data_IF_244830144875
#
_entry.id   IF_244830144875
#
_cell.length_a   1.000
_cell.length_b   1.000
_cell.length_c   1.000
_cell.angle_alpha   90.00
_cell.angle_beta   90.00
_cell.angle_gamma   90.00
#
_symmetry.space_group_name_H-M   'P 1'
#
loop_
_entity.id
_entity.type
_entity.pdbx_description
1 polymer ?
2 water ?
#
# COMPACT_ATOMS: atom_id res chain seq x y z
N UNK A 6 13.81 -22.84 -15.44
CA UNK A 6 14.66 -22.38 -16.54
C UNK A 6 13.95 -21.35 -17.40
N UNK A 7 12.78 -21.71 -17.92
CA UNK A 7 11.99 -20.79 -18.74
C UNK A 7 10.97 -20.06 -17.85
N UNK A 8 11.52 -19.24 -16.95
CA UNK A 8 10.75 -18.40 -16.05
C UNK A 8 11.52 -17.10 -15.87
N UNK A 9 10.83 -15.98 -15.98
CA UNK A 9 11.49 -14.69 -15.91
C UNK A 9 11.13 -13.96 -14.61
N UNK A 10 12.03 -13.07 -14.21
CA UNK A 10 11.92 -12.27 -13.00
C UNK A 10 12.34 -10.85 -13.36
N UNK A 11 11.65 -9.88 -12.80
CA UNK A 11 12.00 -8.48 -13.03
C UNK A 11 11.97 -7.67 -11.76
N UNK A 12 12.76 -6.60 -11.77
CA UNK A 12 12.89 -5.67 -10.67
C UNK A 12 12.79 -4.24 -11.22
N UNK A 13 12.07 -3.38 -10.51
CA UNK A 13 12.05 -1.98 -10.89
C UNK A 13 12.37 -1.11 -9.68
N UNK A 14 11.44 -0.98 -8.75
CA UNK A 14 11.71 -0.19 -7.56
C UNK A 14 12.08 -1.14 -6.44
N UNK A 15 11.31 -1.10 -5.36
CA UNK A 15 11.48 -2.03 -4.25
C UNK A 15 10.70 -3.31 -4.49
N UNK A 16 10.18 -3.49 -5.70
CA UNK A 16 9.26 -4.57 -6.04
C UNK A 16 9.92 -5.55 -7.00
N UNK A 17 9.50 -6.81 -6.90
CA UNK A 17 9.97 -7.89 -7.75
C UNK A 17 8.77 -8.58 -8.36
N UNK A 18 8.87 -8.93 -9.65
CA UNK A 18 7.79 -9.59 -10.38
C UNK A 18 8.31 -10.93 -10.88
N UNK A 19 7.56 -12.00 -10.59
CA UNK A 19 7.91 -13.35 -10.97
C UNK A 19 6.79 -13.92 -11.84
N UNK A 20 7.14 -14.40 -13.02
CA UNK A 20 6.21 -15.06 -13.91
C UNK A 20 6.74 -16.44 -14.25
N UNK A 21 5.99 -17.48 -13.89
CA UNK A 21 6.43 -18.85 -14.06
C UNK A 21 5.26 -19.74 -14.44
N UNK A 22 5.55 -20.75 -15.25
CA UNK A 22 4.60 -21.82 -15.57
C UNK A 22 5.28 -23.14 -15.23
N UNK A 23 4.64 -23.93 -14.37
CA UNK A 23 5.25 -25.15 -13.87
C UNK A 23 4.22 -26.26 -13.84
N UNK A 24 4.71 -27.49 -13.69
CA UNK A 24 3.83 -28.65 -13.58
C UNK A 24 3.06 -28.59 -12.27
N UNK A 25 1.77 -28.90 -12.35
CA UNK A 25 0.93 -28.82 -11.16
C UNK A 25 1.09 -30.06 -10.31
N UNK A 26 1.34 -29.85 -9.02
CA UNK A 26 1.31 -30.90 -8.03
C UNK A 26 0.60 -30.34 -6.81
N UNK A 27 0.05 -31.24 -6.00
CA UNK A 27 -0.73 -30.85 -4.84
C UNK A 27 0.10 -30.03 -3.87
N UNK A 28 -0.33 -28.81 -3.59
CA UNK A 28 0.38 -27.95 -2.65
C UNK A 28 1.53 -27.15 -3.23
N UNK A 29 1.75 -27.20 -4.55
CA UNK A 29 2.91 -26.53 -5.13
C UNK A 29 2.78 -25.02 -5.04
N UNK A 30 1.56 -24.49 -5.16
CA UNK A 30 1.36 -23.05 -5.15
C UNK A 30 1.75 -22.45 -3.80
N UNK A 31 1.30 -23.07 -2.71
CA UNK A 31 1.66 -22.60 -1.38
C UNK A 31 3.17 -22.70 -1.15
N UNK A 32 3.80 -23.75 -1.68
CA UNK A 32 5.25 -23.88 -1.53
C UNK A 32 5.98 -22.78 -2.28
N UNK A 33 5.54 -22.45 -3.50
CA UNK A 33 6.19 -21.41 -4.28
C UNK A 33 6.16 -20.08 -3.55
N UNK A 34 4.99 -19.72 -3.01
CA UNK A 34 4.91 -18.46 -2.27
C UNK A 34 5.71 -18.53 -0.98
N UNK A 35 5.83 -19.71 -0.38
CA UNK A 35 6.64 -19.85 0.82
C UNK A 35 8.11 -19.61 0.51
N UNK A 36 8.60 -20.10 -0.64
CA UNK A 36 9.97 -19.78 -1.04
C UNK A 36 10.13 -18.30 -1.29
N UNK A 37 9.12 -17.66 -1.88
CA UNK A 37 9.18 -16.21 -2.09
C UNK A 37 9.29 -15.49 -0.76
N UNK A 38 8.54 -15.94 0.25
CA UNK A 38 8.65 -15.36 1.58
C UNK A 38 10.01 -15.67 2.22
N UNK A 39 10.53 -16.88 1.98
CA UNK A 39 11.84 -17.23 2.51
C UNK A 39 12.95 -16.38 1.89
N UNK A 40 12.68 -15.76 0.74
CA UNK A 40 13.61 -14.87 0.08
C UNK A 40 13.45 -13.42 0.50
N UNK A 41 12.79 -13.18 1.65
CA UNK A 41 12.56 -11.84 2.18
C UNK A 41 11.75 -11.00 1.21
N UNK A 42 10.72 -11.61 0.60
CA UNK A 42 9.82 -10.94 -0.32
C UNK A 42 8.39 -11.10 0.17
N UNK A 43 7.68 -9.98 0.26
CA UNK A 43 6.28 -9.98 0.70
C UNK A 43 5.38 -9.88 -0.53
N UNK A 44 4.60 -10.93 -0.77
CA UNK A 44 3.75 -10.99 -1.95
C UNK A 44 2.45 -10.24 -1.70
N UNK A 45 2.21 -9.17 -2.47
CA UNK A 45 0.98 -8.40 -2.36
C UNK A 45 -0.05 -8.70 -3.44
N UNK A 46 0.37 -9.12 -4.64
CA UNK A 46 -0.56 -9.30 -5.74
C UNK A 46 -0.18 -10.55 -6.53
N UNK A 47 -1.18 -11.42 -6.75
CA UNK A 47 -0.98 -12.71 -7.41
C UNK A 47 -2.05 -12.88 -8.49
N UNK A 48 -1.62 -13.37 -9.66
CA UNK A 48 -2.53 -13.75 -10.73
C UNK A 48 -2.14 -15.15 -11.19
N UNK A 49 -3.09 -16.09 -11.13
CA UNK A 49 -2.77 -17.50 -11.38
C UNK A 49 -3.94 -18.18 -12.10
N UNK A 50 -3.59 -19.20 -12.90
CA UNK A 50 -4.58 -20.02 -13.57
C UNK A 50 -3.99 -21.40 -13.81
N UNK A 51 -4.88 -22.39 -13.96
CA UNK A 51 -4.49 -23.76 -14.23
C UNK A 51 -5.00 -24.19 -15.60
N UNK A 52 -4.33 -25.17 -16.17
CA UNK A 52 -4.72 -25.69 -17.48
C UNK A 52 -3.83 -26.78 -18.03
N UNK A 53 -4.43 -27.86 -18.52
CA UNK A 53 -3.72 -29.03 -19.05
C UNK A 53 -2.76 -29.63 -18.02
N UNK A 54 -3.03 -29.42 -16.74
CA UNK A 54 -2.18 -29.91 -15.68
C UNK A 54 -1.01 -29.01 -15.37
N UNK A 55 -1.02 -27.78 -15.86
CA UNK A 55 0.05 -26.82 -15.67
C UNK A 55 -0.50 -25.65 -14.87
N UNK A 56 0.37 -24.96 -14.14
CA UNK A 56 -0.03 -23.81 -13.35
C UNK A 56 0.75 -22.58 -13.81
N UNK A 57 0.04 -21.57 -14.28
CA UNK A 57 0.63 -20.29 -14.67
C UNK A 57 0.47 -19.31 -13.52
N UNK A 58 1.57 -18.70 -13.11
CA UNK A 58 1.59 -17.89 -11.89
C UNK A 58 2.36 -16.61 -12.12
N UNK A 59 1.80 -15.49 -11.68
CA UNK A 59 2.46 -14.19 -11.69
C UNK A 59 2.35 -13.59 -10.30
N UNK A 60 3.50 -13.28 -9.70
CA UNK A 60 3.55 -12.75 -8.34
C UNK A 60 4.26 -11.41 -8.35
N UNK A 61 3.60 -10.39 -7.81
CA UNK A 61 4.19 -9.08 -7.60
C UNK A 61 4.42 -8.91 -6.11
N UNK A 62 5.69 -8.83 -5.71
CA UNK A 62 6.07 -8.79 -4.31
C UNK A 62 7.05 -7.65 -4.09
N UNK A 63 7.16 -7.21 -2.83
CA UNK A 63 8.09 -6.17 -2.44
C UNK A 63 8.99 -6.69 -1.32
N UNK A 64 10.18 -6.10 -1.24
CA UNK A 64 11.15 -6.49 -0.23
C UNK A 64 10.68 -6.10 1.17
N UNK A 65 10.88 -7.01 2.12
CA UNK A 65 10.53 -6.76 3.49
C UNK A 65 11.51 -5.81 4.17
N UNK A 66 12.60 -5.47 3.50
CA UNK A 66 13.60 -4.58 4.04
C UNK A 66 14.52 -4.05 2.95
N UNK A 67 15.78 -4.47 2.95
CA UNK A 67 16.72 -4.01 1.94
C UNK A 67 16.58 -4.86 0.67
N UNK A 68 17.25 -4.41 -0.39
CA UNK A 68 17.20 -5.11 -1.66
C UNK A 68 18.08 -6.37 -1.64
N UNK A 69 18.25 -6.96 -0.47
CA UNK A 69 19.12 -8.12 -0.30
C UNK A 69 18.39 -9.35 -0.82
N UNK A 70 19.07 -10.11 -1.68
CA UNK A 70 18.61 -11.40 -2.18
C UNK A 70 17.49 -11.24 -3.20
N UNK A 71 17.75 -10.48 -4.25
CA UNK A 71 16.78 -10.22 -5.30
C UNK A 71 17.24 -10.46 -6.74
N UNK A 72 18.27 -11.31 -7.04
CA UNK A 72 18.69 -11.38 -8.44
C UNK A 72 18.27 -12.66 -9.15
N UNK A 73 19.11 -13.69 -9.03
CA UNK A 73 18.88 -15.00 -9.61
C UNK A 73 18.73 -16.06 -8.55
N UNK A 74 18.88 -15.65 -7.29
CA UNK A 74 18.64 -16.57 -6.17
C UNK A 74 17.21 -17.06 -6.16
N UNK A 75 16.29 -16.25 -6.69
CA UNK A 75 14.89 -16.67 -6.77
C UNK A 75 14.75 -17.87 -7.69
N UNK A 76 15.46 -17.86 -8.81
CA UNK A 76 15.39 -18.98 -9.75
C UNK A 76 15.81 -20.30 -9.12
N UNK A 77 16.98 -20.31 -8.47
CA UNK A 77 17.46 -21.54 -7.85
C UNK A 77 16.53 -21.99 -6.74
N UNK A 78 16.05 -21.04 -5.93
CA UNK A 78 15.12 -21.37 -4.86
C UNK A 78 13.79 -21.89 -5.39
N UNK A 79 13.29 -21.29 -6.48
CA UNK A 79 12.02 -21.75 -7.05
C UNK A 79 12.17 -23.10 -7.73
N UNK A 80 13.27 -23.34 -8.43
CA UNK A 80 13.47 -24.62 -9.11
C UNK A 80 13.61 -25.77 -8.12
N UNK A 81 13.96 -25.50 -6.86
CA UNK A 81 14.06 -26.57 -5.87
C UNK A 81 12.71 -27.21 -5.60
N UNK A 82 11.62 -26.46 -5.71
CA UNK A 82 10.29 -26.95 -5.35
C UNK A 82 9.33 -27.03 -6.54
N UNK A 83 9.65 -26.42 -7.68
CA UNK A 83 8.73 -26.40 -8.81
C UNK A 83 9.45 -26.84 -10.09
N UNK A 84 8.75 -27.61 -10.91
CA UNK A 84 9.26 -28.07 -12.20
C UNK A 84 8.66 -27.19 -13.29
N UNK A 85 9.44 -26.21 -13.74
CA UNK A 85 9.04 -25.39 -14.88
C UNK A 85 8.84 -26.32 -16.07
N UNK A 86 7.58 -26.57 -16.41
CA UNK A 86 7.15 -27.56 -17.40
C UNK A 86 8.15 -27.88 -18.51
N UNK B 2 25.34 0.13 -16.45
CA UNK B 2 24.76 -0.92 -17.28
C UNK B 2 24.64 -0.46 -18.73
N UNK B 3 23.94 0.64 -18.94
CA UNK B 3 23.73 1.17 -20.26
C UNK B 3 23.35 2.63 -20.23
N UNK B 4 22.61 3.06 -21.26
CA UNK B 4 22.21 4.45 -21.41
C UNK B 4 20.92 4.73 -20.65
N UNK B 5 19.79 4.64 -21.35
CA UNK B 5 18.49 4.79 -20.70
C UNK B 5 18.15 3.62 -19.79
N UNK B 6 19.00 2.58 -19.76
CA UNK B 6 18.81 1.45 -18.87
C UNK B 6 18.97 1.83 -17.40
N UNK B 7 19.41 3.06 -17.11
CA UNK B 7 19.37 3.59 -15.76
C UNK B 7 18.00 4.14 -15.37
N UNK B 8 16.97 3.81 -16.14
CA UNK B 8 15.60 4.12 -15.78
C UNK B 8 14.75 2.88 -15.95
N UNK B 9 14.11 2.44 -14.87
CA UNK B 9 13.25 1.27 -14.92
C UNK B 9 11.83 1.70 -14.58
N UNK B 10 10.85 0.99 -15.14
CA UNK B 10 9.44 1.28 -14.89
C UNK B 10 8.69 -0.04 -14.75
N UNK B 11 7.80 -0.13 -13.80
CA UNK B 11 6.95 -1.30 -13.65
C UNK B 11 5.54 -0.89 -13.31
N UNK B 12 4.59 -1.74 -13.69
CA UNK B 12 3.19 -1.49 -13.38
C UNK B 12 2.54 -2.77 -12.87
N UNK B 13 1.82 -2.66 -11.77
CA UNK B 13 0.95 -3.73 -11.28
C UNK B 13 -0.38 -3.12 -10.87
N UNK B 14 -1.47 -3.67 -11.39
CA UNK B 14 -2.79 -3.17 -11.09
C UNK B 14 -2.94 -1.68 -11.32
N UNK B 15 -3.32 -0.96 -10.27
CA UNK B 15 -3.50 0.49 -10.29
C UNK B 15 -2.22 1.27 -9.96
N UNK B 16 -1.08 0.60 -9.79
CA UNK B 16 0.13 1.26 -9.32
C UNK B 16 1.22 1.25 -10.38
N UNK B 17 2.04 2.32 -10.35
CA UNK B 17 3.19 2.48 -11.24
C UNK B 17 4.42 2.79 -10.39
N UNK B 18 5.55 2.20 -10.75
CA UNK B 18 6.81 2.40 -10.04
C UNK B 18 7.85 2.91 -11.02
N UNK B 19 8.51 4.02 -10.67
CA UNK B 19 9.54 4.64 -11.50
C UNK B 19 10.84 4.73 -10.70
N UNK B 20 11.92 4.18 -11.26
CA UNK B 20 13.25 4.30 -10.68
C UNK B 20 14.19 4.86 -11.74
N UNK B 21 14.80 6.01 -11.46
CA UNK B 21 15.63 6.70 -12.44
C UNK B 21 16.83 7.34 -11.76
N UNK B 22 17.94 7.38 -12.50
CA UNK B 22 19.14 8.10 -12.09
C UNK B 22 19.52 9.06 -13.21
N UNK B 23 19.60 10.35 -12.88
CA UNK B 23 19.82 11.38 -13.89
C UNK B 23 20.77 12.43 -13.35
N UNK B 24 21.28 13.27 -14.25
CA UNK B 24 22.15 14.37 -13.85
C UNK B 24 21.35 15.42 -13.07
N UNK B 25 21.95 15.91 -11.99
CA UNK B 25 21.28 16.86 -11.12
C UNK B 25 21.36 18.28 -11.65
N UNK B 26 20.22 18.96 -11.69
CA UNK B 26 20.15 20.39 -11.95
C UNK B 26 19.13 20.98 -10.99
N UNK B 27 19.24 22.29 -10.74
CA UNK B 27 18.37 22.92 -9.77
C UNK B 27 16.91 22.82 -10.22
N UNK B 28 16.08 22.25 -9.35
CA UNK B 28 14.66 22.13 -9.61
C UNK B 28 14.26 20.91 -10.42
N UNK B 29 15.19 20.02 -10.75
CA UNK B 29 14.83 18.89 -11.61
C UNK B 29 13.91 17.93 -10.88
N UNK B 30 14.04 17.79 -9.56
CA UNK B 30 13.21 16.85 -8.81
C UNK B 30 11.74 17.27 -8.86
N UNK B 31 11.46 18.55 -8.59
CA UNK B 31 10.10 19.04 -8.66
C UNK B 31 9.55 18.97 -10.08
N UNK B 32 10.42 19.21 -11.07
CA UNK B 32 9.99 19.11 -12.46
C UNK B 32 9.63 17.68 -12.83
N UNK B 33 10.40 16.71 -12.34
CA UNK B 33 10.07 15.31 -12.56
C UNK B 33 8.72 14.96 -11.91
N UNK B 34 8.50 15.46 -10.69
CA UNK B 34 7.22 15.19 -10.05
C UNK B 34 6.07 15.89 -10.77
N UNK B 35 6.32 17.06 -11.36
CA UNK B 35 5.27 17.75 -12.11
C UNK B 35 4.88 16.99 -13.38
N UNK B 36 5.86 16.45 -14.11
CA UNK B 36 5.53 15.66 -15.29
C UNK B 36 4.80 14.38 -14.90
N UNK B 37 5.19 13.75 -13.80
CA UNK B 37 4.49 12.56 -13.32
C UNK B 37 3.03 12.90 -13.03
N UNK B 38 2.77 14.07 -12.44
CA UNK B 38 1.40 14.51 -12.23
C UNK B 38 0.71 14.81 -13.55
N UNK B 39 1.45 15.36 -14.52
CA UNK B 39 0.89 15.63 -15.84
C UNK B 39 0.49 14.34 -16.55
N UNK B 40 1.05 13.20 -16.13
CA UNK B 40 0.70 11.90 -16.68
C UNK B 40 -0.45 11.24 -15.93
N UNK B 41 -1.20 12.03 -15.15
CA UNK B 41 -2.34 11.54 -14.37
C UNK B 41 -1.91 10.45 -13.39
N UNK B 42 -0.77 10.67 -12.74
CA UNK B 42 -0.24 9.77 -11.73
C UNK B 42 -0.03 10.54 -10.43
N UNK B 43 -0.58 10.00 -9.34
CA UNK B 43 -0.46 10.63 -8.03
C UNK B 43 0.62 9.92 -7.22
N UNK B 44 1.70 10.66 -6.92
CA UNK B 44 2.84 10.07 -6.21
C UNK B 44 2.58 10.07 -4.72
N UNK B 45 2.53 8.88 -4.11
CA UNK B 45 2.35 8.73 -2.67
C UNK B 45 3.65 8.48 -1.92
N UNK B 46 4.66 7.88 -2.56
CA UNK B 46 5.88 7.51 -1.88
C UNK B 46 7.08 7.82 -2.77
N UNK B 47 8.05 8.53 -2.20
CA UNK B 47 9.24 8.99 -2.92
C UNK B 47 10.48 8.64 -2.11
N UNK B 48 11.49 8.11 -2.78
CA UNK B 48 12.81 7.86 -2.19
C UNK B 48 13.86 8.44 -3.11
N UNK B 49 14.69 9.34 -2.57
CA UNK B 49 15.65 10.07 -3.40
C UNK B 49 16.94 10.27 -2.64
N UNK B 50 18.05 10.33 -3.39
CA UNK B 50 19.37 10.61 -2.83
C UNK B 50 20.22 11.27 -3.90
N UNK B 51 21.24 12.00 -3.45
CA UNK B 51 22.17 12.68 -4.32
C UNK B 51 23.58 12.09 -4.17
N UNK B 52 24.38 12.29 -5.21
CA UNK B 52 25.74 11.79 -5.23
C UNK B 52 26.44 12.17 -6.53
N UNK B 53 27.65 12.71 -6.43
CA UNK B 53 28.38 13.25 -7.58
C UNK B 53 27.49 14.32 -8.18
N UNK B 54 27.26 14.31 -9.50
CA UNK B 54 26.36 15.26 -10.12
C UNK B 54 25.07 14.57 -10.50
N UNK B 55 24.81 13.43 -9.87
CA UNK B 55 23.71 12.56 -10.24
C UNK B 55 22.67 12.51 -9.13
N UNK B 56 21.40 12.29 -9.52
CA UNK B 56 20.28 12.20 -8.59
C UNK B 56 19.57 10.87 -8.81
N UNK B 57 19.50 10.05 -7.77
CA UNK B 57 18.77 8.78 -7.80
C UNK B 57 17.39 8.96 -7.18
N UNK B 58 16.36 8.57 -7.92
CA UNK B 58 14.99 8.83 -7.52
C UNK B 58 14.11 7.61 -7.77
N UNK B 59 13.28 7.27 -6.78
CA UNK B 59 12.29 6.20 -6.91
C UNK B 59 10.94 6.75 -6.47
N UNK B 60 9.95 6.68 -7.35
CA UNK B 60 8.62 7.23 -7.11
C UNK B 60 7.59 6.11 -7.24
N UNK B 61 6.75 5.96 -6.21
CA UNK B 61 5.62 5.05 -6.23
C UNK B 61 4.35 5.87 -6.38
N UNK B 62 3.64 5.69 -7.48
CA UNK B 62 2.49 6.52 -7.82
C UNK B 62 1.30 5.66 -8.20
N UNK B 63 0.12 6.27 -8.15
CA UNK B 63 -1.15 5.64 -8.50
C UNK B 63 -1.84 6.44 -9.59
N UNK B 64 -2.65 5.74 -10.39
CA UNK B 64 -3.37 6.40 -11.48
C UNK B 64 -4.46 7.30 -10.91
N UNK B 65 -4.53 8.54 -11.40
CA UNK B 65 -5.52 9.50 -10.93
C UNK B 65 -6.88 9.35 -11.59
N UNK B 66 -7.01 8.57 -12.66
CA UNK B 66 -8.31 8.42 -13.29
C UNK B 66 -8.44 7.29 -14.29
N UNK B 67 -9.32 7.47 -15.27
CA UNK B 67 -9.55 6.47 -16.31
C UNK B 67 -8.57 6.58 -17.47
N UNK B 68 -8.06 7.78 -17.72
CA UNK B 68 -7.11 8.06 -18.79
C UNK B 68 -5.73 7.52 -18.41
N UNK B 69 -5.59 6.20 -18.43
CA UNK B 69 -4.38 5.55 -17.95
C UNK B 69 -3.27 5.78 -18.95
N UNK B 70 -2.16 6.34 -18.47
CA UNK B 70 -0.95 6.52 -19.27
C UNK B 70 -0.33 5.17 -19.64
N UNK B 71 0.73 5.22 -20.43
CA UNK B 71 1.44 4.06 -20.96
C UNK B 71 2.94 4.24 -20.70
N UNK B 72 3.69 3.14 -20.59
CA UNK B 72 5.13 3.29 -20.31
C UNK B 72 5.87 4.19 -21.29
N UNK B 73 5.49 4.16 -22.57
CA UNK B 73 6.16 5.01 -23.54
C UNK B 73 5.87 6.49 -23.31
N UNK B 74 4.65 6.80 -22.86
CA UNK B 74 4.38 8.19 -22.47
C UNK B 74 5.18 8.58 -21.24
N UNK B 75 5.40 7.64 -20.31
CA UNK B 75 6.19 7.94 -19.13
C UNK B 75 7.66 8.15 -19.50
N UNK B 76 8.19 7.28 -20.36
CA UNK B 76 9.60 7.40 -20.76
C UNK B 76 9.85 8.71 -21.50
N UNK B 77 9.01 9.04 -22.48
CA UNK B 77 9.20 10.27 -23.24
C UNK B 77 9.05 11.49 -22.34
N UNK B 78 8.06 11.47 -21.44
CA UNK B 78 7.87 12.59 -20.53
C UNK B 78 9.03 12.75 -19.57
N UNK B 79 9.57 11.64 -19.06
CA UNK B 79 10.70 11.73 -18.13
C UNK B 79 11.96 12.19 -18.84
N UNK B 80 12.23 11.67 -20.04
CA UNK B 80 13.41 12.09 -20.78
C UNK B 80 13.30 13.53 -21.26
N UNK B 81 12.08 14.05 -21.36
CA UNK B 81 11.89 15.44 -21.79
C UNK B 81 12.45 16.42 -20.77
N UNK B 82 12.46 16.07 -19.49
CA UNK B 82 12.85 16.99 -18.44
C UNK B 82 14.12 16.56 -17.72
N UNK B 83 14.56 15.32 -17.86
CA UNK B 83 15.75 14.83 -17.18
C UNK B 83 16.65 14.10 -18.17
N UNK B 84 17.96 14.19 -17.93
CA UNK B 84 18.95 13.46 -18.71
C UNK B 84 19.38 12.23 -17.91
N UNK B 85 18.76 11.10 -18.21
CA UNK B 85 19.09 9.85 -17.53
C UNK B 85 20.50 9.44 -17.92
N UNK B 86 21.38 9.31 -16.92
CA UNK B 86 22.75 8.91 -17.17
C UNK B 86 22.97 7.46 -16.78
N UNK C 8 2.46 17.47 12.65
CA UNK C 8 3.68 17.80 13.37
C UNK C 8 4.80 18.07 12.38
N UNK C 9 5.46 19.22 12.50
CA UNK C 9 6.47 19.65 11.55
C UNK C 9 7.87 19.65 12.18
N UNK C 10 8.81 20.32 11.52
CA UNK C 10 10.20 20.40 11.98
C UNK C 10 10.72 21.83 11.88
N UNK C 11 12.02 21.98 11.64
CA UNK C 11 12.61 23.31 11.53
C UNK C 11 13.64 23.55 10.44
N UNK C 12 14.57 24.45 10.72
CA UNK C 12 15.62 24.89 9.79
C UNK C 12 17.00 24.76 10.43
N UNK C 13 17.99 24.32 9.64
CA UNK C 13 19.38 24.22 10.09
C UNK C 13 20.33 24.89 9.10
N UNK C 14 20.49 26.20 9.26
CA UNK C 14 21.41 26.98 8.43
C UNK C 14 20.82 27.42 7.11
N UNK C 15 21.51 27.08 6.01
CA UNK C 15 21.03 27.43 4.68
C UNK C 15 20.11 26.37 4.11
N UNK C 16 19.85 25.32 4.88
CA UNK C 16 19.01 24.20 4.48
C UNK C 16 17.83 24.13 5.44
N UNK C 17 16.70 23.64 4.95
CA UNK C 17 15.51 23.47 5.76
C UNK C 17 15.08 22.02 5.64
N UNK C 18 14.70 21.43 6.78
CA UNK C 18 14.28 20.05 6.85
C UNK C 18 12.86 20.03 7.40
N UNK C 19 11.95 19.42 6.68
CA UNK C 19 10.55 19.34 7.07
C UNK C 19 10.18 17.87 7.20
N UNK C 20 9.69 17.49 8.37
CA UNK C 20 9.17 16.15 8.61
C UNK C 20 7.75 16.29 9.14
N UNK C 21 6.79 15.71 8.43
CA UNK C 21 5.39 15.88 8.75
C UNK C 21 4.66 14.57 8.58
N UNK C 22 3.65 14.36 9.42
CA UNK C 22 2.75 13.22 9.32
C UNK C 22 1.33 13.75 9.23
N UNK C 23 0.64 13.43 8.14
CA UNK C 23 -0.70 13.93 7.89
C UNK C 23 -1.54 12.82 7.28
N UNK C 24 -2.85 13.03 7.30
CA UNK C 24 -3.76 12.07 6.68
C UNK C 24 -3.58 12.07 5.17
N UNK C 25 -3.54 10.87 4.58
CA UNK C 25 -3.31 10.77 3.15
C UNK C 25 -4.61 10.99 2.38
N UNK C 26 -4.54 11.87 1.38
CA UNK C 26 -5.61 12.05 0.41
C UNK C 26 -4.96 12.16 -0.96
N UNK C 27 -5.75 11.90 -2.00
CA UNK C 27 -5.21 11.90 -3.35
C UNK C 27 -4.64 13.27 -3.71
N UNK C 28 -3.37 13.29 -4.10
CA UNK C 28 -2.69 14.51 -4.52
C UNK C 28 -2.12 15.37 -3.43
N UNK C 29 -2.17 14.94 -2.16
CA UNK C 29 -1.70 15.80 -1.08
C UNK C 29 -0.18 15.95 -1.12
N UNK C 30 0.54 14.91 -1.53
CA UNK C 30 2.01 14.98 -1.53
C UNK C 30 2.51 16.04 -2.51
N UNK C 31 1.99 16.03 -3.74
CA UNK C 31 2.38 17.04 -4.71
C UNK C 31 1.97 18.43 -4.24
N UNK C 32 0.81 18.53 -3.57
CA UNK C 32 0.39 19.83 -3.05
C UNK C 32 1.35 20.31 -1.98
N UNK C 33 1.83 19.40 -1.12
CA UNK C 33 2.82 19.77 -0.11
C UNK C 33 4.08 20.30 -0.78
N UNK C 34 4.52 19.62 -1.85
CA UNK C 34 5.70 20.07 -2.58
C UNK C 34 5.47 21.41 -3.27
N UNK C 35 4.24 21.66 -3.73
CA UNK C 35 3.94 22.93 -4.38
C UNK C 35 4.03 24.09 -3.40
N UNK C 36 3.53 23.92 -2.17
CA UNK C 36 3.66 24.97 -1.18
C UNK C 36 5.12 25.19 -0.81
N UNK C 37 5.91 24.12 -0.70
CA UNK C 37 7.33 24.27 -0.39
C UNK C 37 8.02 25.09 -1.47
N UNK C 38 7.71 24.82 -2.75
CA UNK C 38 8.26 25.61 -3.83
C UNK C 38 7.69 27.03 -3.83
N UNK C 39 6.42 27.18 -3.47
CA UNK C 39 5.82 28.51 -3.41
C UNK C 39 6.48 29.40 -2.37
N UNK C 40 7.18 28.82 -1.40
CA UNK C 40 7.92 29.57 -0.39
C UNK C 40 9.37 29.81 -0.80
N UNK C 41 9.69 29.66 -2.09
CA UNK C 41 11.05 29.86 -2.60
C UNK C 41 12.04 28.91 -1.93
N UNK C 42 11.66 27.64 -1.83
CA UNK C 42 12.49 26.59 -1.26
C UNK C 42 12.75 25.53 -2.31
N UNK C 43 14.02 25.19 -2.51
CA UNK C 43 14.44 24.19 -3.50
C UNK C 43 14.68 22.87 -2.80
N UNK C 44 13.90 21.86 -3.18
CA UNK C 44 13.92 20.55 -2.54
C UNK C 44 15.11 19.73 -3.01
N UNK C 45 15.94 19.28 -2.06
CA UNK C 45 17.12 18.47 -2.35
C UNK C 45 16.83 16.98 -2.35
N UNK C 46 16.04 16.53 -1.39
CA UNK C 46 15.76 15.11 -1.20
C UNK C 46 14.38 14.95 -0.57
N UNK C 47 13.60 14.02 -1.07
CA UNK C 47 12.27 13.77 -0.55
C UNK C 47 12.18 12.28 -0.19
N UNK C 48 11.70 12.01 1.03
CA UNK C 48 11.48 10.65 1.49
C UNK C 48 10.06 10.57 2.03
N UNK C 49 9.25 9.70 1.47
CA UNK C 49 7.84 9.65 1.84
C UNK C 49 7.33 8.21 1.79
N UNK C 50 6.35 7.93 2.64
CA UNK C 50 5.68 6.64 2.65
C UNK C 50 4.26 6.84 3.16
N UNK C 51 3.37 5.92 2.79
CA UNK C 51 1.97 5.96 3.20
C UNK C 51 1.69 4.74 4.06
N UNK C 52 1.58 4.96 5.37
CA UNK C 52 1.28 3.89 6.30
C UNK C 52 -0.04 4.11 7.00
N UNK C 53 -0.88 3.07 7.05
CA UNK C 53 -2.24 3.14 7.61
C UNK C 53 -2.98 4.23 6.83
N UNK C 54 -3.41 5.32 7.46
CA UNK C 54 -4.08 6.41 6.79
C UNK C 54 -3.23 7.66 6.85
N UNK C 55 -1.94 7.46 7.14
CA UNK C 55 -0.98 8.54 7.35
C UNK C 55 0.04 8.59 6.23
N UNK C 56 0.60 9.79 6.05
CA UNK C 56 1.67 10.03 5.09
C UNK C 56 2.86 10.56 5.88
N UNK C 57 3.95 9.82 5.88
CA UNK C 57 5.18 10.23 6.53
C UNK C 57 6.10 10.83 5.48
N UNK C 58 6.56 12.05 5.73
CA UNK C 58 7.30 12.79 4.72
C UNK C 58 8.46 13.53 5.37
N UNK C 59 9.64 13.43 4.75
CA UNK C 59 10.80 14.20 5.15
C UNK C 59 11.37 14.88 3.92
N UNK C 60 11.47 16.21 3.96
CA UNK C 60 11.91 17.01 2.82
C UNK C 60 13.13 17.83 3.23
N UNK C 61 14.19 17.73 2.42
CA UNK C 61 15.39 18.52 2.59
C UNK C 61 15.41 19.58 1.49
N UNK C 62 15.34 20.85 1.87
CA UNK C 62 15.23 21.94 0.90
C UNK C 62 16.22 23.05 1.22
N UNK C 63 16.51 23.86 0.20
CA UNK C 63 17.42 24.99 0.32
C UNK C 63 16.75 26.29 -0.13
N UNK C 64 17.20 27.41 0.45
CA UNK C 64 16.66 28.72 0.10
C UNK C 64 17.11 29.14 -1.29
N UNK C 65 16.17 29.63 -2.10
CA UNK C 65 16.52 30.12 -3.44
C UNK C 65 17.00 31.58 -3.35
N UNK C 66 16.10 32.50 -3.03
CA UNK C 66 16.45 33.90 -2.96
C UNK C 66 16.58 34.49 -1.57
N UNK C 67 16.29 35.78 -1.44
CA UNK C 67 16.40 36.48 -0.16
C UNK C 67 15.17 36.35 0.72
N UNK C 68 14.05 35.87 0.17
CA UNK C 68 12.81 35.70 0.94
C UNK C 68 12.95 34.48 1.85
N UNK C 69 13.83 34.60 2.83
CA UNK C 69 14.19 33.49 3.69
C UNK C 69 13.10 33.20 4.72
N UNK C 70 11.87 32.97 4.26
CA UNK C 70 10.81 32.50 5.16
C UNK C 70 11.34 31.38 6.04
N UNK C 71 10.93 31.41 7.30
CA UNK C 71 11.42 30.53 8.34
C UNK C 71 10.22 29.93 9.06
N UNK C 72 10.41 28.85 9.86
CA UNK C 72 9.24 28.12 10.38
C UNK C 72 8.22 29.01 11.07
N UNK C 73 6.99 28.49 11.09
CA UNK C 73 5.81 29.16 11.60
C UNK C 73 5.05 29.62 10.38
N UNK C 74 5.76 30.31 9.49
CA UNK C 74 5.21 30.66 8.18
C UNK C 74 5.04 29.40 7.33
N UNK C 75 5.96 28.46 7.46
CA UNK C 75 5.86 27.17 6.76
C UNK C 75 4.72 26.34 7.35
N UNK C 76 4.60 26.33 8.68
CA UNK C 76 3.56 25.52 9.33
C UNK C 76 2.17 25.88 8.83
N UNK C 77 1.84 27.18 8.83
CA UNK C 77 0.54 27.59 8.34
C UNK C 77 0.36 27.20 6.89
N UNK C 78 1.42 27.32 6.09
CA UNK C 78 1.35 26.93 4.69
C UNK C 78 1.05 25.44 4.56
N UNK C 79 1.65 24.62 5.42
CA UNK C 79 1.38 23.19 5.39
C UNK C 79 -0.01 22.88 5.94
N UNK C 80 -0.41 23.57 7.01
CA UNK C 80 -1.72 23.34 7.63
C UNK C 80 -2.89 23.70 6.72
N UNK C 81 -2.68 24.58 5.73
CA UNK C 81 -3.76 24.95 4.83
C UNK C 81 -4.21 23.75 3.99
N UNK C 82 -3.31 22.81 3.74
CA UNK C 82 -3.61 21.65 2.91
C UNK C 82 -3.60 20.35 3.69
N UNK C 83 -3.10 20.34 4.92
CA UNK C 83 -3.04 19.13 5.73
C UNK C 83 -3.60 19.38 7.13
N UNK D 7 -10.07 -2.32 23.52
CA UNK D 7 -9.82 -2.70 22.14
C UNK D 7 -10.47 -1.71 21.18
N UNK D 8 -9.66 -0.93 20.47
CA UNK D 8 -10.15 0.03 19.50
C UNK D 8 -9.34 -0.11 18.22
N UNK D 9 -10.03 -0.34 17.10
CA UNK D 9 -9.42 -0.52 15.81
C UNK D 9 -9.81 0.65 14.92
N UNK D 10 -8.83 1.29 14.29
CA UNK D 10 -9.09 2.39 13.38
C UNK D 10 -8.25 2.14 12.14
N UNK D 11 -8.90 2.17 10.98
CA UNK D 11 -8.21 1.96 9.72
C UNK D 11 -8.75 2.86 8.63
N UNK D 12 -7.87 3.62 8.00
CA UNK D 12 -8.26 4.51 6.91
C UNK D 12 -7.77 3.90 5.61
N UNK D 13 -8.65 3.86 4.62
CA UNK D 13 -8.31 3.35 3.29
C UNK D 13 -8.83 4.33 2.24
N UNK D 14 -7.99 5.31 1.88
CA UNK D 14 -8.39 6.27 0.90
C UNK D 14 -9.53 7.16 1.35
N UNK D 15 -10.65 7.08 0.65
CA UNK D 15 -11.83 7.87 0.96
C UNK D 15 -12.73 7.24 2.02
N UNK D 16 -12.34 6.09 2.57
CA UNK D 16 -13.15 5.38 3.54
C UNK D 16 -12.37 5.24 4.85
N UNK D 17 -13.12 5.26 5.96
CA UNK D 17 -12.56 5.06 7.29
C UNK D 17 -13.39 3.97 7.97
N UNK D 18 -12.70 3.07 8.67
CA UNK D 18 -13.35 1.96 9.37
C UNK D 18 -13.00 2.06 10.84
N UNK D 19 -14.01 2.07 11.70
CA UNK D 19 -13.83 2.17 13.15
C UNK D 19 -14.46 0.96 13.80
N UNK D 20 -13.68 0.23 14.60
CA UNK D 20 -14.17 -0.88 15.40
C UNK D 20 -13.80 -0.61 16.85
N UNK D 21 -14.81 -0.54 17.72
CA UNK D 21 -14.59 -0.17 19.10
C UNK D 21 -15.47 -1.04 20.00
N UNK D 22 -14.91 -1.39 21.16
CA UNK D 22 -15.64 -2.09 22.20
C UNK D 22 -15.44 -1.33 23.50
N UNK D 23 -16.53 -0.87 24.11
CA UNK D 23 -16.46 -0.03 25.30
C UNK D 23 -17.56 -0.44 26.27
N UNK D 24 -17.43 0.04 27.51
CA UNK D 24 -18.46 -0.20 28.51
C UNK D 24 -19.73 0.55 28.14
N UNK D 25 -20.87 -0.11 28.30
CA UNK D 25 -22.15 0.47 27.91
C UNK D 25 -22.67 1.42 28.98
N UNK D 26 -23.06 2.62 28.55
CA UNK D 26 -23.75 3.60 29.35
C UNK D 26 -24.87 4.20 28.52
N UNK D 27 -25.89 4.71 29.20
CA UNK D 27 -27.05 5.25 28.50
C UNK D 27 -26.66 6.44 27.63
N UNK D 28 -26.96 6.35 26.34
CA UNK D 28 -26.68 7.41 25.39
C UNK D 28 -25.29 7.45 24.81
N UNK D 29 -24.44 6.45 25.11
CA UNK D 29 -23.07 6.50 24.63
C UNK D 29 -22.99 6.32 23.12
N UNK D 30 -23.91 5.53 22.54
CA UNK D 30 -23.85 5.24 21.12
C UNK D 30 -24.03 6.51 20.29
N UNK D 31 -25.06 7.30 20.60
CA UNK D 31 -25.26 8.56 19.88
C UNK D 31 -24.12 9.54 20.12
N UNK D 32 -23.54 9.53 21.33
CA UNK D 32 -22.42 10.41 21.61
C UNK D 32 -21.20 10.05 20.76
N UNK D 33 -20.95 8.76 20.57
CA UNK D 33 -19.85 8.32 19.71
C UNK D 33 -20.07 8.78 18.28
N UNK D 34 -21.31 8.63 17.78
CA UNK D 34 -21.59 9.03 16.41
C UNK D 34 -21.49 10.54 16.23
N UNK D 35 -21.86 11.32 17.26
CA UNK D 35 -21.71 12.77 17.18
C UNK D 35 -20.24 13.16 17.15
N UNK D 36 -19.40 12.45 17.92
CA UNK D 36 -17.96 12.71 17.88
C UNK D 36 -17.40 12.37 16.50
N UNK D 37 -17.86 11.28 15.91
CA UNK D 37 -17.43 10.92 14.56
C UNK D 37 -17.85 12.02 13.57
N UNK D 38 -19.06 12.55 13.73
CA UNK D 38 -19.49 13.66 12.88
C UNK D 38 -18.66 14.92 13.12
N UNK D 39 -18.27 15.16 14.38
CA UNK D 39 -17.41 16.29 14.68
C UNK D 39 -16.03 16.15 14.04
N UNK D 40 -15.64 14.94 13.66
CA UNK D 40 -14.37 14.68 12.99
C UNK D 40 -14.48 14.77 11.48
N UNK D 41 -15.53 15.40 10.96
CA UNK D 41 -15.75 15.54 9.53
C UNK D 41 -15.83 14.19 8.84
N UNK D 42 -16.53 13.24 9.48
CA UNK D 42 -16.73 11.91 8.97
C UNK D 42 -18.22 11.64 8.85
N UNK D 43 -18.66 11.20 7.67
CA UNK D 43 -20.07 10.90 7.42
C UNK D 43 -20.25 9.39 7.49
N UNK D 44 -21.01 8.93 8.48
CA UNK D 44 -21.20 7.50 8.70
C UNK D 44 -22.31 6.99 7.80
N UNK D 45 -21.99 6.06 6.90
CA UNK D 45 -22.99 5.48 6.01
C UNK D 45 -23.52 4.13 6.48
N UNK D 46 -22.73 3.32 7.16
CA UNK D 46 -23.19 2.01 7.62
C UNK D 46 -22.58 1.70 8.97
N UNK D 47 -23.43 1.33 9.93
CA UNK D 47 -23.03 1.07 11.31
C UNK D 47 -23.61 -0.26 11.76
N UNK D 48 -22.79 -1.07 12.44
CA UNK D 48 -23.23 -2.33 13.03
C UNK D 48 -22.81 -2.35 14.50
N UNK D 49 -23.77 -2.56 15.39
CA UNK D 49 -23.52 -2.47 16.83
C UNK D 49 -24.29 -3.55 17.57
N UNK D 50 -23.74 -3.94 18.72
CA UNK D 50 -24.35 -4.95 19.58
C UNK D 50 -23.92 -4.68 21.03
N UNK D 51 -24.70 -5.21 21.97
CA UNK D 51 -24.44 -5.05 23.39
C UNK D 51 -24.09 -6.40 24.01
N UNK D 52 -24.30 -6.51 25.32
CA UNK D 52 -24.01 -7.75 26.04
C UNK D 52 -22.92 -7.59 27.07
N UNK D 53 -23.19 -8.11 28.27
CA UNK D 53 -22.30 -7.98 29.43
C UNK D 53 -21.97 -6.53 29.75
N UNK D 54 -22.95 -5.63 29.55
CA UNK D 54 -22.73 -4.23 29.82
C UNK D 54 -21.71 -3.58 28.91
N UNK D 55 -21.39 -4.23 27.80
CA UNK D 55 -20.39 -3.76 26.86
C UNK D 55 -21.06 -3.43 25.53
N UNK D 56 -20.47 -2.50 24.78
CA UNK D 56 -20.99 -2.13 23.47
C UNK D 56 -19.93 -2.38 22.42
N UNK D 57 -20.24 -3.28 21.48
CA UNK D 57 -19.38 -3.56 20.34
C UNK D 57 -19.90 -2.79 19.14
N UNK D 58 -19.04 -2.00 18.51
CA UNK D 58 -19.48 -1.08 17.48
C UNK D 58 -18.51 -1.11 16.32
N UNK D 59 -19.07 -1.17 15.10
CA UNK D 59 -18.30 -1.07 13.87
C UNK D 59 -18.93 0.01 13.02
N UNK D 60 -18.15 1.02 12.65
CA UNK D 60 -18.64 2.17 11.91
C UNK D 60 -17.89 2.25 10.59
N UNK D 61 -18.65 2.29 9.50
CA UNK D 61 -18.11 2.52 8.17
C UNK D 61 -18.48 3.92 7.76
N UNK D 62 -17.50 4.80 7.61
CA UNK D 62 -17.75 6.21 7.39
C UNK D 62 -16.95 6.71 6.20
N UNK D 63 -17.40 7.84 5.66
CA UNK D 63 -16.78 8.51 4.54
C UNK D 63 -16.42 9.93 4.92
N UNK D 64 -15.36 10.46 4.31
CA UNK D 64 -14.94 11.81 4.58
C UNK D 64 -15.93 12.81 3.98
N UNK D 65 -16.29 13.83 4.76
CA UNK D 65 -17.24 14.81 4.27
C UNK D 65 -16.59 15.80 3.30
N UNK D 66 -15.49 16.42 3.70
CA UNK D 66 -14.80 17.37 2.86
C UNK D 66 -13.33 17.01 2.70
N UNK D 67 -12.52 18.04 2.50
CA UNK D 67 -11.09 17.87 2.34
C UNK D 67 -10.35 17.82 3.68
N UNK D 68 -11.03 18.16 4.77
CA UNK D 68 -10.44 18.15 6.12
C UNK D 68 -10.33 16.71 6.65
N UNK D 69 -9.41 15.97 6.05
CA UNK D 69 -9.26 14.55 6.36
C UNK D 69 -8.62 14.45 7.75
N UNK D 70 -9.30 13.74 8.65
CA UNK D 70 -8.76 13.46 9.97
C UNK D 70 -7.77 12.30 9.91
N UNK D 71 -7.12 12.04 11.05
CA UNK D 71 -6.06 11.07 11.18
C UNK D 71 -6.40 10.09 12.30
N UNK D 72 -6.10 8.80 12.11
CA UNK D 72 -6.50 7.80 13.13
C UNK D 72 -6.10 8.17 14.55
N UNK D 73 -5.08 9.02 14.73
CA UNK D 73 -4.71 9.42 16.08
C UNK D 73 -5.61 10.52 16.58
N UNK D 74 -6.05 11.42 15.69
CA UNK D 74 -7.06 12.40 16.06
C UNK D 74 -8.41 11.74 16.33
N UNK D 75 -8.73 10.68 15.59
CA UNK D 75 -9.99 9.97 15.83
C UNK D 75 -9.95 9.26 17.17
N UNK D 76 -8.82 8.62 17.48
CA UNK D 76 -8.70 7.92 18.75
C UNK D 76 -8.83 8.89 19.92
N UNK D 77 -8.15 10.04 19.85
CA UNK D 77 -8.26 11.02 20.93
C UNK D 77 -9.69 11.54 21.08
N UNK D 78 -10.38 11.77 19.96
CA UNK D 78 -11.75 12.22 20.02
C UNK D 78 -12.64 11.19 20.69
N UNK D 79 -12.38 9.91 20.43
CA UNK D 79 -13.14 8.83 21.05
C UNK D 79 -12.86 8.72 22.54
N UNK D 80 -11.63 8.99 22.96
CA UNK D 80 -11.27 8.87 24.37
C UNK D 80 -12.06 9.84 25.24
N UNK D 81 -12.55 10.95 24.68
CA UNK D 81 -13.32 11.90 25.48
C UNK D 81 -14.67 11.32 25.91
N UNK D 82 -15.25 10.43 25.11
CA UNK D 82 -16.59 9.91 25.38
C UNK D 82 -16.60 8.42 25.65
N UNK D 83 -15.52 7.69 25.38
CA UNK D 83 -15.48 6.25 25.56
C UNK D 83 -14.25 5.87 26.37
N UNK D 84 -14.36 4.75 27.07
CA UNK D 84 -13.28 4.30 27.95
C UNK D 84 -12.09 3.82 27.13
N UNK D 85 -10.92 4.33 27.46
CA UNK D 85 -9.69 3.96 26.78
C UNK D 85 -9.37 2.50 27.04
N UNK E 6 -22.58 -6.21 5.88
CA UNK E 6 -22.22 -7.48 5.27
C UNK E 6 -20.70 -7.63 5.22
N UNK E 7 -20.22 -8.86 4.97
CA UNK E 7 -18.80 -9.14 5.04
C UNK E 7 -18.31 -9.99 3.87
N UNK E 8 -17.22 -10.73 4.10
CA UNK E 8 -16.57 -11.57 3.09
C UNK E 8 -17.25 -12.93 3.00
N UNK E 9 -17.49 -13.40 1.78
CA UNK E 9 -18.26 -14.61 1.56
C UNK E 9 -17.40 -15.78 1.14
N UNK E 10 -17.96 -16.98 1.37
CA UNK E 10 -17.34 -18.27 1.12
C UNK E 10 -18.36 -19.18 0.45
N UNK E 11 -17.90 -20.03 -0.47
CA UNK E 11 -18.78 -20.99 -1.09
C UNK E 11 -18.14 -22.36 -1.17
N UNK E 12 -18.99 -23.39 -1.18
CA UNK E 12 -18.55 -24.77 -1.27
C UNK E 12 -19.37 -25.49 -2.33
N UNK E 13 -18.68 -26.20 -3.23
CA UNK E 13 -19.33 -27.05 -4.22
C UNK E 13 -18.55 -28.35 -4.30
N UNK E 14 -19.21 -29.45 -3.95
CA UNK E 14 -18.56 -30.75 -3.91
C UNK E 14 -17.28 -30.70 -3.11
N UNK E 15 -16.17 -31.09 -3.74
CA UNK E 15 -14.87 -31.04 -3.09
C UNK E 15 -14.14 -29.72 -3.33
N UNK E 16 -14.79 -28.72 -3.92
CA UNK E 16 -14.13 -27.48 -4.28
C UNK E 16 -14.66 -26.36 -3.41
N UNK E 17 -13.76 -25.43 -3.04
CA UNK E 17 -14.11 -24.28 -2.21
C UNK E 17 -13.57 -23.02 -2.84
N UNK E 18 -14.36 -21.95 -2.79
CA UNK E 18 -13.99 -20.65 -3.32
C UNK E 18 -14.04 -19.63 -2.18
N UNK E 19 -12.96 -18.88 -2.00
CA UNK E 19 -12.85 -17.89 -0.94
C UNK E 19 -12.63 -16.53 -1.58
N UNK E 20 -13.51 -15.57 -1.32
CA UNK E 20 -13.30 -14.19 -1.75
C UNK E 20 -13.47 -13.28 -0.54
N UNK E 21 -12.42 -12.51 -0.23
CA UNK E 21 -12.39 -11.67 0.94
C UNK E 21 -11.65 -10.37 0.65
N UNK E 22 -12.05 -9.30 1.34
CA UNK E 22 -11.33 -8.03 1.33
C UNK E 22 -10.96 -7.68 2.76
N UNK E 23 -9.68 -7.46 3.01
CA UNK E 23 -9.21 -7.19 4.35
C UNK E 23 -8.18 -6.07 4.31
N UNK E 24 -7.90 -5.52 5.49
CA UNK E 24 -6.88 -4.49 5.61
C UNK E 24 -5.50 -5.08 5.33
N UNK E 25 -4.68 -4.33 4.60
CA UNK E 25 -3.37 -4.83 4.22
C UNK E 25 -2.40 -4.71 5.38
N UNK E 26 -1.69 -5.80 5.65
CA UNK E 26 -0.59 -5.82 6.60
C UNK E 26 0.55 -6.60 5.97
N UNK E 27 1.77 -6.30 6.39
CA UNK E 27 2.94 -6.97 5.82
C UNK E 27 2.88 -8.46 6.10
N UNK E 28 2.90 -9.27 5.03
CA UNK E 28 2.88 -10.70 5.17
C UNK E 28 1.51 -11.32 5.35
N UNK E 29 0.44 -10.53 5.24
CA UNK E 29 -0.90 -11.05 5.52
C UNK E 29 -1.34 -12.05 4.46
N UNK E 30 -0.91 -11.89 3.21
CA UNK E 30 -1.36 -12.77 2.15
C UNK E 30 -0.91 -14.21 2.39
N UNK E 31 0.37 -14.41 2.69
CA UNK E 31 0.86 -15.76 2.96
C UNK E 31 0.23 -16.34 4.22
N UNK E 32 -0.02 -15.50 5.23
CA UNK E 32 -0.64 -15.98 6.45
C UNK E 32 -2.07 -16.45 6.20
N UNK E 33 -2.80 -15.72 5.35
CA UNK E 33 -4.16 -16.16 5.01
C UNK E 33 -4.11 -17.51 4.29
N UNK E 34 -3.17 -17.67 3.36
CA UNK E 34 -3.03 -18.95 2.65
C UNK E 34 -2.56 -20.05 3.59
N UNK E 35 -1.73 -19.73 4.58
CA UNK E 35 -1.34 -20.73 5.55
C UNK E 35 -2.52 -21.19 6.39
N UNK E 36 -3.41 -20.25 6.74
CA UNK E 36 -4.64 -20.61 7.44
C UNK E 36 -5.52 -21.49 6.56
N UNK E 37 -5.59 -21.17 5.27
CA UNK E 37 -6.34 -22.00 4.34
C UNK E 37 -5.76 -23.42 4.31
N UNK E 38 -4.42 -23.52 4.33
CA UNK E 38 -3.79 -24.83 4.42
C UNK E 38 -4.08 -25.48 5.78
N UNK E 39 -4.12 -24.67 6.84
CA UNK E 39 -4.46 -25.20 8.15
C UNK E 39 -5.87 -25.74 8.21
N UNK E 40 -6.73 -25.32 7.28
CA UNK E 40 -8.09 -25.80 7.17
C UNK E 40 -8.20 -27.04 6.28
N UNK E 41 -7.08 -27.70 6.02
CA UNK E 41 -7.02 -28.89 5.18
C UNK E 41 -7.55 -28.59 3.78
N UNK E 42 -7.18 -27.43 3.24
CA UNK E 42 -7.56 -26.99 1.91
C UNK E 42 -6.31 -26.70 1.10
N UNK E 43 -6.24 -27.26 -0.10
CA UNK E 43 -5.11 -27.05 -1.00
C UNK E 43 -5.50 -26.02 -2.05
N UNK E 44 -4.82 -24.87 -2.02
CA UNK E 44 -5.14 -23.76 -2.92
C UNK E 44 -4.46 -23.98 -4.26
N UNK E 45 -5.26 -24.09 -5.33
CA UNK E 45 -4.73 -24.24 -6.67
C UNK E 45 -4.69 -22.92 -7.45
N UNK E 46 -5.57 -21.97 -7.12
CA UNK E 46 -5.66 -20.73 -7.87
C UNK E 46 -5.88 -19.57 -6.91
N UNK E 47 -5.08 -18.53 -7.05
CA UNK E 47 -5.12 -17.35 -6.19
C UNK E 47 -5.15 -16.11 -7.07
N UNK E 48 -6.06 -15.18 -6.75
CA UNK E 48 -6.13 -13.88 -7.41
C UNK E 48 -6.17 -12.82 -6.34
N UNK E 49 -5.20 -11.90 -6.37
CA UNK E 49 -5.08 -10.90 -5.32
C UNK E 49 -4.63 -9.58 -5.92
N UNK E 50 -5.07 -8.49 -5.30
CA UNK E 50 -4.69 -7.15 -5.71
C UNK E 50 -4.76 -6.22 -4.50
N UNK E 51 -4.03 -5.12 -4.59
CA UNK E 51 -4.00 -4.12 -3.54
C UNK E 51 -4.60 -2.82 -4.07
N UNK E 52 -5.05 -1.99 -3.14
CA UNK E 52 -5.67 -0.72 -3.47
C UNK E 52 -6.02 0.02 -2.21
N UNK E 53 -5.66 1.31 -2.16
CA UNK E 53 -5.80 2.10 -0.94
C UNK E 53 -5.01 1.42 0.17
N UNK E 54 -5.69 0.88 1.16
CA UNK E 54 -5.00 0.16 2.21
C UNK E 54 -5.57 -1.23 2.39
N UNK E 55 -6.29 -1.70 1.37
CA UNK E 55 -7.04 -2.94 1.43
C UNK E 55 -6.47 -3.97 0.47
N UNK E 56 -6.71 -5.24 0.79
CA UNK E 56 -6.27 -6.36 -0.04
C UNK E 56 -7.48 -7.18 -0.45
N UNK E 57 -7.71 -7.27 -1.75
CA UNK E 57 -8.79 -8.08 -2.31
C UNK E 57 -8.21 -9.41 -2.77
N UNK E 58 -8.81 -10.52 -2.31
CA UNK E 58 -8.25 -11.84 -2.54
C UNK E 58 -9.34 -12.84 -2.90
N UNK E 59 -9.09 -13.64 -3.93
CA UNK E 59 -9.97 -14.74 -4.31
C UNK E 59 -9.13 -16.00 -4.43
N UNK E 60 -9.50 -17.04 -3.68
CA UNK E 60 -8.75 -18.29 -3.61
C UNK E 60 -9.66 -19.45 -4.02
N UNK E 61 -9.19 -20.25 -4.97
CA UNK E 61 -9.86 -21.49 -5.38
C UNK E 61 -9.05 -22.65 -4.83
N UNK E 62 -9.66 -23.43 -3.93
CA UNK E 62 -8.95 -24.48 -3.22
C UNK E 62 -9.73 -25.79 -3.24
N UNK E 63 -9.01 -26.88 -2.97
CA UNK E 63 -9.55 -28.23 -2.87
C UNK E 63 -9.19 -28.80 -1.51
N UNK E 64 -10.03 -29.71 -1.01
CA UNK E 64 -9.77 -30.31 0.29
C UNK E 64 -8.56 -31.24 0.24
N UNK E 65 -7.64 -31.07 1.18
CA UNK E 65 -6.47 -31.93 1.31
C UNK E 65 -6.89 -33.17 2.11
N UNK E 66 -7.41 -34.17 1.40
CA UNK E 66 -7.85 -35.39 2.03
C UNK E 66 -9.33 -35.37 2.36
N UNK E 67 -9.76 -36.43 3.08
CA UNK E 67 -11.15 -36.59 3.48
C UNK E 67 -11.50 -35.85 4.77
N UNK E 68 -10.52 -35.21 5.41
CA UNK E 68 -10.72 -34.45 6.65
C UNK E 68 -11.39 -33.11 6.33
N UNK E 69 -12.67 -33.20 5.98
CA UNK E 69 -13.43 -32.05 5.46
C UNK E 69 -13.75 -31.08 6.60
N UNK E 70 -13.39 -29.82 6.41
CA UNK E 70 -13.75 -28.73 7.31
C UNK E 70 -15.05 -28.07 6.86
N UNK E 71 -15.52 -27.06 7.60
CA UNK E 71 -16.82 -26.45 7.34
C UNK E 71 -16.72 -24.95 7.20
N UNK E 72 -17.64 -24.33 6.45
CA UNK E 72 -17.54 -22.87 6.19
C UNK E 72 -17.41 -21.98 7.41
N UNK E 73 -18.29 -22.11 8.41
CA UNK E 73 -18.19 -21.28 9.60
C UNK E 73 -16.82 -21.36 10.25
N UNK E 74 -16.18 -22.53 10.16
CA UNK E 74 -14.80 -22.66 10.63
C UNK E 74 -13.86 -21.83 9.77
N UNK E 75 -14.13 -21.75 8.46
CA UNK E 75 -13.29 -20.98 7.55
C UNK E 75 -13.40 -19.48 7.86
N UNK E 76 -14.61 -19.01 8.11
CA UNK E 76 -14.81 -17.59 8.43
C UNK E 76 -14.05 -17.21 9.68
N UNK E 77 -14.24 -17.96 10.76
CA UNK E 77 -13.59 -17.65 12.03
C UNK E 77 -12.07 -17.81 11.94
N UNK E 78 -11.60 -18.87 11.27
CA UNK E 78 -10.16 -19.09 11.17
C UNK E 78 -9.47 -17.98 10.37
N UNK E 79 -10.11 -17.48 9.32
CA UNK E 79 -9.51 -16.43 8.51
C UNK E 79 -9.41 -15.12 9.30
N UNK E 80 -10.44 -14.81 10.09
CA UNK E 80 -10.44 -13.58 10.87
C UNK E 80 -9.34 -13.53 11.93
N UNK E 81 -8.77 -14.69 12.30
CA UNK E 81 -7.72 -14.70 13.31
C UNK E 81 -6.48 -13.93 12.85
N UNK E 82 -6.22 -13.93 11.54
CA UNK E 82 -5.04 -13.28 10.98
C UNK E 82 -5.36 -12.15 10.03
N UNK E 83 -6.62 -12.00 9.59
CA UNK E 83 -6.99 -10.97 8.65
C UNK E 83 -8.19 -10.19 9.17
N UNK E 84 -8.14 -8.87 9.01
CA UNK E 84 -9.20 -7.97 9.47
C UNK E 84 -10.11 -7.66 8.28
N UNK E 85 -11.24 -8.36 8.20
CA UNK E 85 -12.18 -8.15 7.10
C UNK E 85 -12.75 -6.76 7.20
N UNK E 86 -12.67 -6.00 6.10
CA UNK E 86 -13.19 -4.65 6.05
C UNK E 86 -14.13 -4.47 4.86
#
# INVERSE_FOLDING_TARGET
FTGLTDNLRIGSFGNEVVIELRCAWREGVLLEIMDVISDLHLDSHSVQSSTGDGLLCLTVNCKHKGSKIATPGMIKEALQRVAWIC
FTGLTDNLRIGSFGNEVVIELRCAWREGVLLEIMDVISDLHLDSHSVQSSTGDGLLCLTVNCKHKGSKIATPGMIKEALQRVAWIC
FTGLTDNLRIGSFGNEVVIELRCAWREGVLLEIMDVISDLHLDSHSVQSSTGDGLLCLTVNCKHKGSKIATPGMIKEALQRVAWIC
FTGLTDNLRIGSFGNEVVIELRCAWREGVLLEIMDVISDLHLDSHSVQSSTGDGLLCLTVNCKHKGSKIATPGMIKEALQRVAWIC
FTGLTDNLRIGSFGNEVVIELRCAWREGVLLEIMDVISDLHLDSHSVQSSTGDGLLCLTVNCKHKGSKIATPGMIKEALQRVAWIC
#
